data_IF_936601727154
#
_entry.id   IF_936601727154
#
_cell.length_a   1.000
_cell.length_b   1.000
_cell.length_c   1.000
_cell.angle_alpha   90.00
_cell.angle_beta   90.00
_cell.angle_gamma   90.00
#
_symmetry.space_group_name_H-M   'P 1'
#
loop_
_entity.id
_entity.type
_entity.pdbx_description
1 polymer ?
#
# COMPACT_ATOMS: atom_id res chain seq x y z
N UNK A 1 14.37 -30.76 19.86
CA UNK A 1 14.02 -32.42 19.43
C UNK A 1 13.60 -32.61 18.32
N UNK A 2 14.52 -33.53 17.56
CA UNK A 2 13.63 -34.36 15.94
C UNK A 2 12.76 -35.19 16.64
N UNK A 3 11.51 -34.55 15.84
CA UNK A 3 10.07 -35.42 15.90
C UNK A 3 10.75 -37.12 16.30
N UNK A 4 10.09 -37.74 16.68
CA UNK A 4 10.26 -39.30 17.18
C UNK A 4 9.75 -39.44 15.21
N UNK A 5 10.10 -40.89 14.92
CA UNK A 5 9.66 -41.57 13.88
C UNK A 5 8.54 -41.72 13.81
N UNK A 6 7.69 -42.31 14.88
CA UNK A 6 6.25 -42.45 15.73
C UNK A 6 5.36 -41.35 15.27
N UNK A 7 6.05 -40.46 15.95
CA UNK A 7 5.17 -39.23 15.73
C UNK A 7 5.28 -38.25 14.37
N UNK A 8 6.23 -38.96 13.78
CA UNK A 8 5.85 -38.40 11.90
C UNK A 8 5.22 -38.71 11.56
N UNK A 9 5.04 -40.51 11.64
CA UNK A 9 3.65 -41.12 11.04
C UNK A 9 2.48 -40.89 11.41
N UNK A 10 2.33 -40.73 12.72
CA UNK A 10 0.99 -39.98 13.39
C UNK A 10 0.33 -38.93 12.08
N UNK A 11 1.78 -37.71 12.25
CA UNK A 11 1.24 -36.96 11.78
C UNK A 11 0.98 -36.42 10.28
N UNK A 12 1.77 -37.44 9.35
CA UNK A 12 1.28 -37.37 8.26
C UNK A 12 0.23 -38.55 7.89
N UNK A 13 -0.62 -39.17 8.65
CA UNK A 13 -1.58 -39.81 8.42
C UNK A 13 -3.01 -38.76 8.77
N UNK A 14 -2.62 -38.05 10.05
CA UNK A 14 -3.39 -36.75 10.35
C UNK A 14 -3.46 -35.88 9.06
N UNK A 15 -2.32 -35.23 8.52
CA UNK A 15 -2.49 -34.70 7.43
C UNK A 15 -3.88 -35.26 6.11
N UNK A 16 -3.20 -36.42 5.88
CA UNK A 16 -3.78 -37.00 4.76
C UNK A 16 -5.22 -37.27 5.25
N UNK A 17 -5.75 -37.66 6.49
CA UNK A 17 -7.62 -37.85 6.75
C UNK A 17 -7.89 -36.31 6.45
N UNK A 18 -6.83 -35.62 7.31
CA UNK A 18 -7.72 -33.71 6.80
C UNK A 18 -7.66 -33.07 5.22
N UNK A 19 -7.00 -34.16 4.59
CA UNK A 19 -7.00 -33.80 3.00
C UNK A 19 -7.92 -34.14 2.29
N UNK A 20 -8.60 -35.33 2.61
CA UNK A 20 -9.44 -36.03 2.04
C UNK A 20 -10.41 -35.74 2.95
N UNK A 21 -10.86 -35.16 4.28
CA UNK A 21 -12.24 -34.60 4.24
C UNK A 21 -12.38 -33.57 3.97
N UNK A 22 -11.30 -32.27 3.56
CA UNK A 22 -11.69 -31.56 2.60
C UNK A 22 -12.07 -31.88 1.16
N UNK A 23 -11.45 -33.05 0.45
CA UNK A 23 -11.82 -32.84 -0.69
C UNK A 23 -13.37 -33.46 -1.04
N UNK A 24 -13.76 -34.25 0.12
CA UNK A 24 -15.45 -34.70 0.35
C UNK A 24 -16.21 -33.31 0.60
N UNK A 25 -15.81 -32.62 1.33
CA UNK A 25 -16.38 -31.32 1.57
C UNK A 25 -16.50 -30.56 0.42
N UNK A 26 -15.55 -30.23 -0.55
CA UNK A 26 -15.71 -29.44 -1.70
C UNK A 26 -16.37 -30.10 -2.83
N UNK A 27 -16.53 -31.29 -3.21
CA UNK A 27 -17.08 -32.04 -3.83
C UNK A 27 -18.47 -32.15 -3.55
N UNK A 28 -18.93 -32.30 -2.25
CA UNK A 28 -20.52 -32.28 -1.65
C UNK A 28 -21.03 -30.79 -1.94
N UNK A 29 -20.08 -29.49 -1.91
CA UNK A 29 -20.68 -28.15 -1.56
C UNK A 29 -20.68 -27.86 -3.25
N UNK A 30 -19.86 -28.47 -3.98
CA UNK A 30 -19.60 -28.46 -5.96
C UNK A 30 -21.23 -29.20 -6.17
N UNK A 31 -21.46 -30.13 -6.09
CA UNK A 31 -22.23 -31.06 -6.21
C UNK A 31 -23.99 -30.33 -5.76
N UNK A 32 -23.97 -29.66 -4.45
CA UNK A 32 -25.39 -28.94 -4.42
C UNK A 32 -25.36 -28.03 -4.83
N UNK A 33 -24.37 -27.06 -5.39
CA UNK A 33 -24.43 -25.62 -5.90
C UNK A 33 -24.95 -25.92 -7.47
N UNK A 34 -24.06 -26.92 -7.59
CA UNK A 34 -24.49 -27.75 -9.51
C UNK A 34 -26.17 -28.17 -9.95
N UNK A 35 -26.64 -29.09 -8.46
CA UNK A 35 -28.14 -29.67 -8.15
C UNK A 35 -29.08 -27.84 -8.09
N UNK A 36 -28.61 -26.83 -7.48
CA UNK A 36 -29.40 -25.26 -7.26
C UNK A 36 -29.27 -24.69 -8.88
N UNK A 37 -28.04 -24.57 -9.43
CA UNK A 37 -27.97 -24.32 -10.65
C UNK A 37 -29.14 -25.15 -11.81
N UNK A 38 -29.37 -26.32 -11.42
CA UNK A 38 -30.18 -27.00 -12.63
C UNK A 38 -31.64 -26.71 -12.43
N UNK A 39 -31.91 -26.48 -10.74
CA UNK A 39 -33.40 -26.28 -10.54
C UNK A 39 -33.89 -25.60 -11.38
N UNK A 40 -32.53 -23.92 -10.13
CA UNK A 40 -32.92 -23.08 -11.06
C UNK A 40 -32.93 -22.58 -12.78
N UNK A 41 -32.35 -23.47 -13.43
CA UNK A 41 -32.44 -23.57 -14.90
C UNK A 41 -33.65 -23.89 -15.33
N UNK A 42 -34.56 -24.89 -14.80
CA UNK A 42 -35.42 -25.59 -14.85
C UNK A 42 -36.71 -24.74 -14.61
N UNK A 43 -36.94 -23.76 -13.65
CA UNK A 43 -37.84 -23.10 -13.23
C UNK A 43 -38.10 -22.03 -14.25
N UNK A 44 -36.82 -21.24 -14.63
CA UNK A 44 -37.07 -20.64 -15.44
C UNK A 44 -37.21 -20.95 -16.85
N UNK A 45 -36.96 -22.32 -17.62
CA UNK A 45 -37.58 -22.82 -18.86
C UNK A 45 -39.20 -22.85 -18.55
N UNK A 46 -39.61 -23.74 -17.49
CA UNK A 46 -41.04 -23.52 -17.08
C UNK A 46 -41.68 -22.06 -17.28
N UNK A 47 -41.33 -21.01 -16.61
CA UNK A 47 -41.61 -19.86 -16.68
C UNK A 47 -41.60 -19.73 -18.06
N UNK A 48 -40.32 -19.55 -18.89
CA UNK A 48 -40.33 -18.86 -20.00
C UNK A 48 -41.65 -19.86 -21.12
N UNK A 49 -41.72 -21.29 -21.04
CA UNK A 49 -42.99 -21.80 -21.60
C UNK A 49 -44.02 -21.69 -21.27
N UNK A 50 -44.61 -21.39 -19.97
CA UNK A 50 -45.95 -20.70 -19.85
C UNK A 50 -46.36 -19.76 -20.20
N UNK A 51 -44.96 -18.60 -20.51
CA UNK A 51 -45.28 -17.17 -21.22
C UNK A 51 -45.29 -17.48 -22.77
N UNK A 52 -44.84 -18.34 -22.75
CA UNK A 52 -44.88 -18.44 -24.37
C UNK A 52 -46.04 -19.04 -24.70
N UNK A 53 -46.37 -19.68 -24.23
CA UNK A 53 -48.42 -20.69 -24.02
C UNK A 53 -48.98 -20.12 -23.94
N UNK A 54 -49.05 -18.87 -22.89
CA UNK A 54 -49.97 -17.82 -22.52
C UNK A 54 -50.13 -16.40 -23.75
N UNK A 55 -48.85 -16.16 -24.63
CA UNK A 55 -49.02 -15.65 -25.39
C UNK A 55 -49.95 -16.15 -26.44
N UNK A 56 -49.15 -17.85 -26.92
CA UNK A 56 -49.71 -18.31 -28.08
C UNK A 56 -51.31 -18.53 -27.83
N UNK A 57 -52.01 -19.06 -26.64
CA UNK A 57 -53.23 -18.81 -26.17
C UNK A 57 -54.33 -17.84 -26.59
N UNK A 58 -53.66 -16.37 -25.82
CA UNK A 58 -54.49 -15.10 -26.59
C UNK A 58 -54.40 -14.44 -27.51
N UNK A 59 -53.10 -15.02 -28.39
CA UNK A 59 -52.58 -14.33 -30.08
C UNK A 59 -54.09 -15.22 -30.32
N UNK A 60 -53.56 -16.17 -30.88
CA UNK A 60 -55.03 -17.73 -31.01
C UNK A 60 -56.10 -17.25 -31.39
N UNK A 61 -56.66 -16.78 -29.73
CA UNK A 61 -57.99 -16.67 -29.84
C UNK A 61 -58.41 -14.87 -30.03
N UNK A 62 -57.36 -14.21 -30.48
CA UNK A 62 -57.52 -12.74 -31.14
C UNK A 62 -57.47 -12.02 -30.02
N UNK A 63 -56.52 -12.21 -28.92
CA UNK A 63 -56.68 -10.93 -27.97
C UNK A 63 -55.65 -9.85 -28.46
N UNK A 64 -55.83 -8.60 -27.89
CA UNK A 64 -54.58 -7.60 -28.07
C UNK A 64 -53.78 -7.30 -26.69
N UNK A 65 -53.02 -6.79 -26.45
CA UNK A 65 -52.27 -6.35 -24.76
C UNK A 65 -52.62 -5.20 -25.14
N UNK A 66 -52.97 -4.90 -24.08
CA UNK A 66 -53.03 -3.27 -23.51
C UNK A 66 -52.85 -3.10 -22.55
N UNK A 67 -52.36 -1.73 -22.64
CA UNK A 67 -51.35 -1.22 -21.13
C UNK A 67 -51.88 -0.16 -20.44
N UNK A 68 -52.75 -0.53 -19.48
CA UNK A 68 -53.04 0.09 -18.25
C UNK A 68 -52.82 1.38 -18.18
N UNK A 69 -53.59 2.09 -16.97
CA UNK A 69 -53.30 3.37 -16.74
C UNK A 69 -52.07 3.35 -15.36
N UNK A 70 -51.99 1.79 -15.06
CA UNK A 70 -51.09 1.89 -13.89
C UNK A 70 -49.83 1.43 -14.99
N UNK A 71 -49.50 0.79 -15.74
CA UNK A 71 -48.67 0.47 -16.76
C UNK A 71 -48.41 -0.65 -16.74
N UNK A 72 -49.70 -1.60 -16.15
CA UNK A 72 -49.63 -3.45 -16.41
C UNK A 72 -50.18 -3.82 -17.83
N UNK A 73 -49.19 -4.23 -18.12
CA UNK A 73 -49.93 -5.20 -19.51
C UNK A 73 -51.18 -6.26 -19.53
N UNK A 74 -51.73 -6.00 -19.92
CA UNK A 74 -53.34 -6.98 -19.83
C UNK A 74 -53.48 -7.18 -21.07
N UNK A 75 -53.91 -8.53 -21.57
CA UNK A 75 -54.60 -9.24 -22.61
C UNK A 75 -56.57 -8.93 -22.54
N UNK A 76 -56.99 -8.29 -23.60
CA UNK A 76 -58.40 -7.96 -23.36
C UNK A 76 -58.76 -8.04 -25.20
N UNK A 77 -59.75 -8.10 -25.38
CA UNK A 77 -60.56 -8.11 -26.72
C UNK A 77 -60.51 -7.02 -27.09
N UNK A 78 -59.72 -7.19 -29.23
CA UNK A 78 -60.15 -6.02 -29.22
C UNK A 78 -61.30 -4.98 -29.46
N UNK A 79 -62.64 -5.47 -29.10
CA UNK A 79 -63.26 -4.86 -28.92
C UNK A 79 -63.19 -3.77 -27.61
N UNK A 80 -62.91 -4.22 -26.73
CA UNK A 80 -62.93 -3.91 -25.40
C UNK A 80 -61.58 -2.97 -25.44
N UNK A 81 -60.40 -3.00 -26.39
CA UNK A 81 -59.06 -2.08 -26.60
C UNK A 81 -59.52 -0.73 -27.59
N UNK A 82 -60.31 -0.99 -28.49
CA UNK A 82 -61.11 0.03 -28.99
C UNK A 82 -62.16 0.71 -27.80
N UNK A 83 -62.42 0.27 -27.18
CA UNK A 83 -63.60 1.14 -26.10
C UNK A 83 -62.81 1.68 -25.31
N UNK A 84 -61.75 1.38 -24.51
CA UNK A 84 -60.49 1.85 -24.04
C UNK A 84 -59.76 3.06 -24.84
N UNK A 85 -59.76 2.93 -25.63
CA UNK A 85 -58.74 4.13 -26.92
C UNK A 85 -60.09 5.35 -27.35
N UNK A 86 -61.24 4.37 -27.11
CA UNK A 86 -62.39 6.00 -27.89
C UNK A 86 -62.84 7.09 -27.29
N UNK A 87 -61.90 6.99 -26.05
CA UNK A 87 -62.05 8.62 -25.04
C UNK A 87 -60.88 9.86 -25.35
N UNK A 88 -60.20 9.50 -25.87
CA UNK A 88 -59.12 10.26 -26.24
C UNK A 88 -59.97 11.73 -26.90
N UNK A 89 -60.24 12.53 -26.20
CA UNK A 89 -60.67 13.86 -26.61
C UNK A 89 -59.97 14.85 -27.16
N UNK A 90 -59.92 14.80 -28.43
CA UNK A 90 -58.81 16.43 -29.20
C UNK A 90 -59.11 17.30 -28.09
N UNK A 91 -58.31 17.02 -26.82
CA UNK A 91 -57.82 18.81 -25.89
C UNK A 91 -56.75 19.28 -26.83
N UNK A 92 -57.01 20.39 -27.57
CA UNK A 92 -55.92 21.34 -28.40
C UNK A 92 -55.09 21.27 -26.95
N UNK A 93 -53.40 20.62 -27.41
CA UNK A 93 -52.83 21.06 -26.49
C UNK A 93 -51.82 21.87 -26.79
N UNK A 94 -52.09 22.94 -26.77
CA UNK A 94 -50.87 24.00 -27.69
C UNK A 94 -50.12 24.55 -26.17
N UNK A 95 -50.44 24.62 -25.10
CA UNK A 95 -49.58 25.08 -23.83
C UNK A 95 -48.70 23.51 -23.54
N UNK A 96 -49.02 22.59 -23.37
CA UNK A 96 -48.31 21.25 -23.14
C UNK A 96 -47.16 20.93 -23.88
N UNK A 97 -47.03 21.08 -25.25
CA UNK A 97 -46.32 21.10 -26.34
C UNK A 97 -44.97 21.71 -26.53
N UNK A 98 -45.26 23.48 -25.85
CA UNK A 98 -44.23 24.15 -25.19
C UNK A 98 -43.22 23.68 -24.19
N UNK A 99 -44.24 23.51 -22.74
CA UNK A 99 -43.51 22.72 -21.76
C UNK A 99 -43.01 21.55 -22.07
N UNK A 100 -43.60 20.51 -22.90
CA UNK A 100 -42.75 19.38 -22.77
C UNK A 100 -41.20 19.76 -23.93
N UNK A 101 -41.18 20.33 -25.03
CA UNK A 101 -40.01 20.82 -25.84
C UNK A 101 -38.84 21.93 -24.47
N UNK A 102 -39.46 22.66 -23.75
CA UNK A 102 -38.81 23.37 -23.43
C UNK A 102 -38.02 22.18 -22.09
N UNK A 103 -38.48 21.24 -21.81
CA UNK A 103 -38.13 20.53 -20.68
C UNK A 103 -37.11 19.55 -21.44
N UNK A 104 -37.41 18.98 -22.41
CA UNK A 104 -36.45 18.30 -23.13
C UNK A 104 -35.32 19.25 -23.90
N UNK A 105 -35.08 20.16 -24.17
CA UNK A 105 -33.99 21.01 -24.26
C UNK A 105 -32.93 21.75 -22.93
N UNK A 106 -33.61 21.42 -22.12
CA UNK A 106 -33.15 21.61 -20.81
C UNK A 106 -32.54 20.10 -19.94
N UNK A 107 -33.44 19.11 -20.96
CA UNK A 107 -32.55 17.95 -20.57
C UNK A 107 -31.66 17.59 -21.30
N UNK A 108 -31.43 17.62 -22.87
CA UNK A 108 -30.86 18.10 -23.88
C UNK A 108 -29.38 19.37 -23.09
N UNK A 109 -29.87 20.05 -23.01
CA UNK A 109 -28.25 20.94 -21.98
C UNK A 109 -27.69 20.19 -20.70
N UNK A 110 -28.21 19.52 -20.18
CA UNK A 110 -28.16 18.52 -19.04
C UNK A 110 -26.73 17.81 -19.52
N UNK A 111 -27.57 17.13 -19.91
CA UNK A 111 -26.94 15.55 -20.59
C UNK A 111 -25.25 16.10 -21.71
N UNK A 112 -25.24 17.50 -22.44
CA UNK A 112 -24.51 18.08 -22.67
C UNK A 112 -23.25 18.56 -21.56
N UNK A 113 -24.08 19.43 -21.07
CA UNK A 113 -22.92 19.79 -19.13
C UNK A 113 -22.76 18.38 -18.32
N UNK A 114 -22.89 17.50 -18.63
CA UNK A 114 -22.46 15.80 -17.97
C UNK A 114 -21.50 15.53 -18.42
N UNK A 115 -21.66 15.57 -19.92
CA UNK A 115 -20.55 15.49 -20.99
C UNK A 115 -19.07 16.35 -21.08
N UNK A 116 -19.23 17.22 -20.77
CA UNK A 116 -18.31 18.57 -20.90
C UNK A 116 -18.03 18.48 -19.81
N UNK A 117 -18.15 18.40 -18.63
CA UNK A 117 -17.43 17.94 -17.09
C UNK A 117 -16.95 16.36 -17.60
N UNK A 118 -17.46 15.70 -17.89
CA UNK A 118 -16.53 14.18 -18.16
C UNK A 118 -15.37 14.28 -18.39
N UNK A 119 -15.39 15.37 -20.09
CA UNK A 119 -14.44 15.13 -20.67
C UNK A 119 -13.11 16.07 -19.86
N UNK A 120 -13.77 17.33 -19.29
CA UNK A 120 -12.92 18.06 -18.33
C UNK A 120 -12.51 16.89 -17.26
N UNK A 121 -13.23 16.43 -16.55
CA UNK A 121 -12.13 15.39 -15.58
C UNK A 121 -11.29 14.36 -16.10
N UNK A 122 -12.05 13.59 -17.49
CA UNK A 122 -11.17 12.64 -18.27
C UNK A 122 -10.05 13.54 -18.67
N UNK A 123 -10.24 14.91 -19.42
CA UNK A 123 -8.79 15.09 -19.23
C UNK A 123 -7.99 16.07 -18.50
N UNK A 124 -8.65 16.24 -17.03
CA UNK A 124 -8.02 16.84 -16.03
C UNK A 124 -6.95 15.08 -15.03
N UNK A 125 -7.82 14.14 -15.62
CA UNK A 125 -6.90 13.11 -15.22
C UNK A 125 -6.13 12.37 -16.11
N UNK A 126 -6.17 12.46 -17.16
CA UNK A 126 -4.75 12.53 -18.58
C UNK A 126 -3.64 13.72 -17.80
N UNK A 127 -3.97 14.64 -17.26
CA UNK A 127 -3.05 15.40 -17.30
C UNK A 127 -2.13 15.22 -16.00
N UNK A 128 -2.78 14.85 -15.17
CA UNK A 128 -2.71 14.56 -13.47
C UNK A 128 -2.57 12.94 -13.24
N UNK A 129 -2.74 12.13 -14.34
CA UNK A 129 -1.91 11.04 -14.12
C UNK A 129 -0.12 10.97 -14.07
N UNK A 130 0.71 11.47 -13.15
CA UNK A 130 1.62 11.14 -13.20
C UNK A 130 1.98 9.89 -13.76
N UNK A 131 2.74 9.36 -14.78
CA UNK A 131 3.37 8.31 -15.13
C UNK A 131 4.33 7.44 -14.48
N UNK A 132 4.68 6.61 -14.71
CA UNK A 132 5.45 5.78 -13.38
C UNK A 132 6.63 6.56 -13.68
N UNK A 133 6.82 6.87 -12.13
CA UNK A 133 8.42 7.83 -12.30
C UNK A 133 9.40 6.34 -12.78
N UNK A 134 10.12 6.94 -14.15
CA UNK A 134 11.21 6.29 -14.04
C UNK A 134 12.20 6.36 -13.19
N UNK A 135 12.26 5.30 -12.16
CA UNK A 135 13.61 5.37 -11.23
C UNK A 135 14.68 5.77 -11.99
N UNK A 136 14.87 6.42 -12.85
CA UNK A 136 16.39 7.00 -13.24
C UNK A 136 17.08 6.70 -11.96
N UNK A 137 18.64 5.95 -12.21
CA UNK A 137 19.55 5.87 -10.84
C UNK A 137 20.74 7.13 -11.80
N UNK A 138 21.28 7.17 -10.68
CA UNK A 138 22.29 8.03 -10.35
C UNK A 138 23.74 7.54 -9.49
N UNK A 139 24.86 8.42 -9.14
CA UNK A 139 25.67 8.05 -8.51
C UNK A 139 26.07 8.87 -7.35
N UNK A 140 27.08 8.87 -6.47
CA UNK A 140 27.31 9.61 -5.70
C UNK A 140 28.71 9.52 -5.28
N UNK A 141 29.32 9.60 -5.45
CA UNK A 141 31.47 10.26 -5.14
C UNK A 141 31.43 10.88 -3.66
N UNK A 142 31.83 9.88 -2.85
CA UNK A 142 31.85 10.16 -1.30
C UNK A 142 33.68 10.58 -1.06
N UNK A 143 33.92 11.47 -0.51
CA UNK A 143 35.42 11.64 -0.11
C UNK A 143 35.57 12.20 1.20
N UNK A 144 36.59 12.15 1.86
CA UNK A 144 37.29 12.81 2.95
C UNK A 144 38.43 13.40 3.22
N UNK A 145 38.67 14.20 3.84
CA UNK A 145 40.53 14.26 3.69
C UNK A 145 41.36 13.26 4.99
N UNK A 146 40.62 12.13 5.54
CA UNK A 146 40.96 10.99 6.20
C UNK A 146 40.72 9.76 5.68
N UNK A 147 40.87 8.91 4.87
CA UNK A 147 40.21 7.51 4.30
C UNK A 147 40.20 6.98 5.27
N UNK A 148 39.22 6.04 4.81
CA UNK A 148 38.75 4.42 5.35
C UNK A 148 37.87 4.84 6.43
N UNK A 149 36.71 5.72 6.61
CA UNK A 149 35.79 5.88 7.23
C UNK A 149 34.56 5.39 6.22
N UNK A 150 33.90 4.74 7.47
CA UNK A 150 32.62 3.72 7.16
C UNK A 150 31.50 5.04 6.44
N UNK A 151 30.48 4.27 4.75
CA UNK A 151 29.75 5.10 4.45
C UNK A 151 28.55 4.36 5.06
N UNK A 152 27.78 5.92 5.60
CA UNK A 152 26.32 5.65 5.87
C UNK A 152 25.46 6.17 5.05
N UNK A 153 23.98 5.63 3.97
CA UNK A 153 23.32 6.17 2.95
C UNK A 153 21.69 6.03 3.56
N UNK A 154 21.09 7.04 3.45
CA UNK A 154 19.76 6.84 4.22
C UNK A 154 19.59 6.07 5.65
N UNK A 155 20.84 6.19 6.58
CA UNK A 155 20.74 5.69 7.53
C UNK A 155 21.48 4.41 7.78
N UNK A 156 21.44 3.56 6.75
CA UNK A 156 21.98 1.83 6.29
C UNK A 156 23.39 2.16 6.01
N UNK A 157 24.23 1.72 6.69
CA UNK A 157 25.58 0.88 6.33
C UNK A 157 25.71 0.53 5.22
N UNK A 158 26.42 0.91 4.41
CA UNK A 158 26.75 0.33 3.18
C UNK A 158 28.11 -0.54 3.17
N UNK A 159 28.21 -1.73 4.08
CA UNK A 159 29.04 -2.96 4.54
C UNK A 159 30.40 -3.03 3.03
N UNK A 160 31.11 -2.63 3.16
CA UNK A 160 32.26 -3.05 2.36
C UNK A 160 32.87 -1.84 1.56
N UNK A 161 31.89 -0.85 1.82
CA UNK A 161 32.75 0.76 1.07
C UNK A 161 33.18 1.73 2.09
N UNK A 162 34.39 2.55 1.65
CA UNK A 162 35.15 3.11 2.73
C UNK A 162 35.68 4.24 1.73
N UNK A 163 35.49 5.48 2.47
CA UNK A 163 35.85 6.90 1.83
C UNK A 163 37.64 6.61 1.65
N UNK A 164 37.93 7.29 0.16
CA UNK A 164 36.74 7.76 -0.86
C UNK A 164 36.39 6.75 -1.40
N UNK A 165 35.29 6.86 -2.09
CA UNK A 165 34.25 5.80 -2.27
C UNK A 165 33.59 6.02 -3.34
N UNK A 166 32.32 5.36 -4.52
CA UNK A 166 31.29 5.74 -5.37
C UNK A 166 30.35 5.13 -5.04
N UNK A 167 28.98 5.32 -4.41
CA UNK A 167 28.18 4.82 -4.38
C UNK A 167 26.68 4.56 -6.05
N UNK A 168 26.76 3.92 -6.50
CA UNK A 168 26.81 3.43 -7.82
C UNK A 168 24.95 2.91 -7.64
N UNK A 169 24.02 3.34 -8.51
CA UNK A 169 23.04 2.90 -8.71
C UNK A 169 22.12 3.38 -8.06
N UNK A 170 22.00 4.66 -7.85
CA UNK A 170 21.19 5.27 -6.26
C UNK A 170 20.29 5.21 -7.06
N UNK A 171 18.48 5.32 -6.58
CA UNK A 171 17.28 6.16 -6.85
C UNK A 171 17.90 7.72 -7.21
N UNK A 172 17.34 8.43 -7.99
CA UNK A 172 16.72 9.66 -8.59
C UNK A 172 16.30 10.35 -7.08
N UNK A 173 16.98 11.27 -6.11
CA UNK A 173 16.13 11.71 -4.95
C UNK A 173 17.03 12.30 -4.33
N UNK A 174 16.52 12.72 -3.20
CA UNK A 174 17.14 12.77 -2.04
C UNK A 174 17.53 12.19 -0.97
N UNK A 175 18.70 12.23 -0.66
CA UNK A 175 19.79 10.70 -0.20
C UNK A 175 20.18 11.72 1.42
N UNK A 176 20.38 11.12 2.25
CA UNK A 176 20.96 12.14 3.59
C UNK A 176 22.75 10.85 3.70
N UNK A 177 23.87 10.76 3.42
CA UNK A 177 25.19 10.72 4.04
C UNK A 177 25.51 11.17 4.83
N UNK A 178 26.01 10.35 5.63
CA UNK A 178 26.95 10.12 7.24
C UNK A 178 28.53 9.15 6.66
N UNK A 179 29.42 9.66 7.42
CA UNK A 179 30.36 8.88 7.76
C UNK A 179 31.41 8.67 8.87
N UNK A 180 31.64 7.74 9.13
CA UNK A 180 32.11 7.22 10.55
C UNK A 180 33.62 7.09 10.19
N UNK A 181 34.31 6.91 11.86
CA UNK A 181 35.67 6.93 11.63
C UNK A 181 36.15 6.87 13.00
N UNK A 182 36.44 5.38 13.15
CA UNK A 182 37.08 5.22 14.69
C UNK A 182 38.11 6.74 15.19
N UNK A 183 37.50 7.26 16.01
CA UNK A 183 39.00 8.22 16.84
C UNK A 183 38.95 9.59 16.02
N UNK A 184 37.92 10.12 15.06
CA UNK A 184 37.07 11.24 14.46
C UNK A 184 35.81 11.63 14.47
N UNK A 185 35.78 12.66 14.28
CA UNK A 185 34.32 13.35 13.95
C UNK A 185 34.70 13.93 12.83
N UNK A 186 33.07 13.55 12.39
CA UNK A 186 32.86 14.21 11.07
C UNK A 186 31.90 15.51 11.03
N UNK A 187 32.42 16.23 9.91
CA UNK A 187 31.61 17.71 9.68
C UNK A 187 32.03 17.89 8.46
N UNK A 188 30.63 18.00 7.93
CA UNK A 188 29.20 17.72 8.55
C UNK A 188 29.27 16.77 9.02
N UNK A 189 28.45 16.57 10.02
CA UNK A 189 27.63 14.97 10.58
C UNK A 189 26.58 14.61 9.81
N UNK A 190 26.07 14.89 8.97
CA UNK A 190 25.13 14.39 7.82
C UNK A 190 25.20 15.50 6.98
N UNK A 191 25.15 14.69 5.49
CA UNK A 191 24.75 15.93 4.30
C UNK A 191 23.37 15.30 3.43
N UNK A 192 22.43 16.39 2.85
CA UNK A 192 21.72 15.87 1.79
C UNK A 192 21.86 16.01 0.63
N UNK A 193 22.24 15.11 -0.51
CA UNK A 193 22.55 15.05 -1.31
C UNK A 193 21.31 14.87 -2.28
N UNK A 194 21.22 15.88 -3.50
CA UNK A 194 20.34 15.70 -4.73
C UNK A 194 20.65 15.04 -5.82
N UNK A 195 20.36 13.89 -5.88
CA UNK A 195 20.93 12.49 -7.10
C UNK A 195 19.73 13.03 -8.09
N UNK A 196 20.90 13.32 -9.51
CA UNK A 196 20.01 13.18 -10.39
C UNK A 196 19.71 12.34 -11.34
N UNK A 197 19.09 12.07 -12.74
CA UNK A 197 18.48 10.65 -13.52
C UNK A 197 20.60 10.96 -14.28
N UNK A 198 21.02 9.70 -13.98
CA UNK A 198 22.49 9.45 -15.11
C UNK A 198 23.31 10.22 -14.58
N UNK A 199 23.20 10.87 -13.12
CA UNK A 199 24.31 12.44 -12.66
C UNK A 199 25.18 11.69 -12.19
N UNK A 200 26.19 12.43 -11.34
CA UNK A 200 27.39 12.10 -10.46
C UNK A 200 27.23 13.23 -9.58
N UNK A 201 26.75 12.77 -8.28
CA UNK A 201 26.70 14.28 -7.04
C UNK A 201 27.91 13.74 -6.84
N UNK A 202 28.33 15.13 -5.68
CA UNK A 202 29.62 14.56 -4.85
C UNK A 202 29.44 14.95 -3.43
N UNK A 203 29.91 14.25 -2.37
CA UNK A 203 29.63 14.49 -0.90
C UNK A 203 31.46 14.63 -0.22
N UNK A 204 31.41 15.69 0.45
CA UNK A 204 32.86 16.24 0.88
C UNK A 204 32.80 16.16 2.48
N UNK A 205 33.40 15.38 3.34
CA UNK A 205 33.59 15.35 4.58
C UNK A 205 35.10 15.41 5.26
N UNK A 206 34.67 16.54 6.56
CA UNK A 206 35.72 17.09 6.93
C UNK A 206 36.02 16.09 7.87
N UNK A 207 37.02 14.94 8.47
CA UNK A 207 37.62 14.43 9.92
C UNK A 207 38.54 15.12 10.84
N UNK A 208 37.65 15.76 11.67
CA UNK A 208 38.56 16.02 13.00
C UNK A 208 39.12 15.13 13.54
N UNK A 209 40.13 14.58 13.98
CA UNK A 209 41.44 14.11 15.13
C UNK A 209 40.53 14.62 16.51
N UNK A 210 39.69 13.53 17.25
CA UNK A 210 39.12 13.64 18.45
C UNK A 210 40.69 13.53 19.47
N UNK A 211 41.22 14.59 19.60
CA UNK A 211 42.63 14.74 20.08
C UNK A 211 42.62 13.85 22.05
N UNK A 212 41.62 13.60 22.32
CA UNK A 212 40.83 12.70 23.09
C UNK A 212 40.04 11.49 22.91
N UNK A 213 39.93 10.33 23.25
CA UNK A 213 39.15 9.03 23.31
C UNK A 213 38.32 8.70 24.74
N UNK A 214 37.25 8.37 24.29
CA UNK A 214 36.92 7.57 25.74
C UNK A 214 36.04 6.64 25.43
N UNK A 215 35.69 5.32 26.30
CA UNK A 215 34.94 4.41 25.41
C UNK A 215 33.60 4.65 26.52
N UNK A 216 32.63 4.34 25.79
CA UNK A 216 31.40 3.74 26.38
C UNK A 216 30.78 1.92 25.61
N UNK A 217 30.35 1.90 26.97
CA UNK A 217 29.52 0.54 26.92
C UNK A 217 28.40 0.66 27.23
N UNK A 218 27.50 0.07 26.06
CA UNK A 218 25.89 0.04 25.87
C UNK A 218 25.49 -1.03 26.62
N UNK A 219 24.75 -1.39 27.72
CA UNK A 219 23.94 -2.25 27.28
C UNK A 219 22.54 -2.17 27.77
N UNK A 220 21.98 -3.41 27.44
CA UNK A 220 20.37 -3.23 27.32
C UNK A 220 19.98 -5.11 27.87
N UNK A 221 18.24 -4.67 28.03
CA UNK A 221 17.64 -6.30 28.46
C UNK A 221 17.25 -6.99 27.31
N UNK A 222 17.18 -6.58 25.84
CA UNK A 222 17.18 -7.33 24.66
C UNK A 222 18.67 -7.19 24.17
N UNK A 223 18.98 -8.53 23.12
CA UNK A 223 20.32 -8.19 22.24
C UNK A 223 20.02 -7.47 21.07
N UNK A 224 21.00 -7.92 19.94
CA UNK A 224 20.63 -7.29 18.40
C UNK A 224 19.75 -6.22 18.40
N UNK A 225 20.21 -4.94 18.25
CA UNK A 225 19.84 -3.73 18.38
C UNK A 225 21.21 -2.49 17.75
N UNK A 226 21.01 -1.51 17.32
CA UNK A 226 21.79 -0.49 16.38
C UNK A 226 21.80 0.37 17.69
N UNK A 227 23.72 0.91 17.47
CA UNK A 227 23.64 2.00 18.38
C UNK A 227 24.07 3.29 17.29
N UNK A 228 23.55 4.64 17.89
CA UNK A 228 23.50 5.28 16.96
C UNK A 228 24.10 6.53 18.27
N UNK A 229 25.36 7.06 17.77
CA UNK A 229 26.68 8.23 18.20
C UNK A 229 25.76 9.05 17.60
N UNK A 230 25.07 10.88 18.24
CA UNK A 230 24.75 11.82 17.43
C UNK A 230 24.69 11.55 16.33
N UNK A 231 23.42 10.30 15.71
CA UNK A 231 22.74 9.90 15.21
C UNK A 231 23.34 9.45 13.56
N UNK A 232 24.97 8.70 14.28
CA UNK A 232 25.34 7.98 13.33
C UNK A 232 25.15 6.91 13.71
N UNK A 233 24.86 5.94 12.85
CA UNK A 233 24.71 4.35 13.68
C UNK A 233 26.63 3.82 13.48
N UNK A 234 26.81 3.39 14.61
CA UNK A 234 28.23 2.55 14.66
C UNK A 234 27.98 1.07 14.37
N UNK A 235 29.15 0.53 13.87
CA UNK A 235 28.93 -1.38 13.89
C UNK A 235 28.56 -2.22 14.88
N UNK A 236 27.66 -2.90 14.97
CA UNK A 236 27.64 -3.50 16.62
C UNK A 236 28.67 -4.74 16.82
N UNK A 237 29.72 -4.36 17.72
CA UNK A 237 30.66 -4.99 17.93
C UNK A 237 29.95 -5.94 19.61
N UNK A 238 30.87 -7.28 19.69
CA UNK A 238 30.19 -8.30 20.53
C UNK A 238 30.10 -7.75 21.82
N UNK A 239 30.97 -7.08 22.08
CA UNK A 239 31.09 -6.22 23.73
C UNK A 239 30.07 -5.09 23.86
N UNK A 240 30.00 -4.55 22.64
CA UNK A 240 28.36 -3.33 23.07
C UNK A 240 29.14 -2.36 23.49
N UNK A 241 31.34 -2.36 23.39
CA UNK A 241 31.99 -1.42 23.94
C UNK A 241 32.60 -0.34 22.58
N UNK A 242 32.02 0.77 22.30
CA UNK A 242 32.17 1.67 21.42
C UNK A 242 33.41 2.30 21.76
N UNK A 243 34.53 2.59 21.41
CA UNK A 243 35.40 4.15 21.50
C UNK A 243 34.86 5.47 20.51
N UNK A 244 34.64 6.09 20.98
CA UNK A 244 34.10 7.61 20.47
C UNK A 244 35.09 9.03 21.43
N UNK A 245 35.06 9.72 20.04
CA UNK A 245 35.76 11.46 21.09
C UNK A 245 35.20 11.66 22.23
N UNK A 246 35.81 12.20 23.25
CA UNK A 246 35.88 12.77 24.12
C UNK A 246 34.67 13.82 24.39
N UNK A 247 33.99 14.49 24.94
CA UNK A 247 32.99 15.20 24.92
C UNK A 247 31.82 15.05 25.40
N UNK A 248 30.83 16.03 25.36
CA UNK A 248 29.06 15.43 25.19
C UNK A 248 28.59 15.31 24.13
N UNK A 249 27.84 13.67 24.40
CA UNK A 249 27.80 12.92 23.33
C UNK A 249 26.27 12.46 23.27
N UNK A 250 25.37 12.62 22.38
CA UNK A 250 24.13 11.94 22.78
C UNK A 250 24.05 10.32 21.93
N UNK A 251 23.13 9.45 22.98
CA UNK A 251 23.25 8.12 22.17
C UNK A 251 21.53 7.59 22.74
N UNK A 252 22.10 7.22 21.23
CA UNK A 252 20.85 6.49 21.00
C UNK A 252 20.41 4.67 20.76
N UNK A 253 19.47 4.04 21.19
CA UNK A 253 19.68 2.61 20.56
C UNK A 253 18.18 2.45 19.91
N UNK A 254 18.20 1.81 18.85
CA UNK A 254 17.14 1.27 18.06
C UNK A 254 17.33 -0.37 17.80
N UNK A 255 15.51 -0.56 18.24
CA UNK A 255 15.64 -2.29 18.09
C UNK A 255 14.03 -2.31 17.04
N UNK A 256 14.19 -3.00 16.17
CA UNK A 256 13.13 -2.82 15.17
C UNK A 256 11.54 -3.50 16.43
N UNK A 257 10.59 -3.07 16.36
CA UNK A 257 9.30 -3.18 17.02
C UNK A 257 9.38 -2.76 18.75
N UNK A 258 10.82 -2.10 18.77
CA UNK A 258 10.83 -1.60 20.45
C UNK A 258 11.05 -0.51 20.81
N UNK A 259 10.36 0.01 21.88
CA UNK A 259 10.72 1.26 22.10
C UNK A 259 12.07 1.34 23.41
N UNK A 260 12.91 2.23 22.80
CA UNK A 260 14.25 2.59 23.89
C UNK A 260 13.62 3.47 24.75
N UNK A 261 14.02 2.93 26.66
CA UNK A 261 14.14 3.72 27.52
C UNK A 261 15.22 3.76 28.25
N UNK A 262 15.22 4.72 28.23
CA UNK A 262 15.02 5.91 28.02
C UNK A 262 15.24 6.33 26.40
N UNK A 263 14.83 7.52 25.91
CA UNK A 263 14.81 7.43 23.94
C UNK A 263 16.42 7.42 23.57
N UNK A 264 16.83 8.37 24.79
CA UNK A 264 17.99 8.57 24.19
C UNK A 264 18.69 9.32 25.72
N UNK A 265 20.20 8.84 25.94
CA UNK A 265 21.10 9.26 26.95
C UNK A 265 22.19 10.66 26.31
N UNK A 266 22.19 11.60 26.59
CA UNK A 266 23.33 12.87 26.88
C UNK A 266 24.58 12.62 27.59
N UNK A 267 25.84 12.15 27.43
CA UNK A 267 26.68 11.94 28.33
C UNK A 267 27.80 12.24 28.11
N UNK A 268 28.56 12.61 29.16
CA UNK A 268 30.04 13.58 28.70
C UNK A 268 30.86 12.44 29.15
N UNK A 269 31.52 12.03 27.69
CA UNK A 269 32.77 10.86 27.71
C UNK A 269 33.93 11.88 28.13
N UNK A 270 34.92 11.12 29.10
CA UNK A 270 36.19 11.34 29.67
C UNK A 270 37.16 10.35 28.54
N UNK A 271 38.16 11.43 28.27
CA UNK A 271 39.55 10.82 28.02
C UNK A 271 39.30 9.51 28.97
N UNK A 272 39.85 8.41 27.99
CA UNK A 272 40.61 6.81 28.68
C UNK A 272 39.80 6.30 29.32
N UNK A 273 38.26 7.34 29.74
CA UNK A 273 37.44 6.61 30.89
C UNK A 273 36.58 5.51 30.01
N UNK A 274 35.97 4.05 30.93
CA UNK A 274 34.68 3.69 30.20
C UNK A 274 33.09 4.21 30.76
N UNK A 275 32.63 4.74 29.99
CA UNK A 275 31.00 5.09 30.37
C UNK A 275 30.11 4.09 30.15
N UNK A 276 29.84 3.67 31.43
CA UNK A 276 28.54 2.62 31.33
C UNK A 276 27.47 2.97 31.15
N UNK A 277 26.60 2.80 29.94
CA UNK A 277 24.97 3.24 29.65
C UNK A 277 24.46 2.05 29.97
N UNK A 278 22.96 2.03 30.33
CA UNK A 278 21.99 1.08 30.10
C UNK A 278 20.44 2.04 29.85
N UNK A 279 20.28 1.09 29.00
CA UNK A 279 19.01 1.33 28.59
C UNK A 279 17.92 0.21 28.47
N UNK A 280 16.89 0.18 28.29
CA UNK A 280 15.17 -0.88 28.29
C UNK A 280 14.88 -1.07 26.99
N UNK A 281 14.30 -1.89 26.53
CA UNK A 281 13.46 -1.90 25.25
C UNK A 281 12.17 -2.68 26.14
N UNK A 282 11.19 -1.54 25.94
CA UNK A 282 9.66 -2.00 25.83
C UNK A 282 8.75 -2.08 24.09
N UNK A 283 8.20 -3.80 24.31
CA UNK A 283 7.42 -3.23 23.38
C UNK A 283 6.75 -2.39 22.81
N UNK A 284 7.05 -2.17 21.32
CA UNK A 284 6.33 -0.72 21.17
C UNK A 284 4.61 -1.29 20.90
N UNK A 285 3.83 -1.57 21.64
CA UNK A 285 2.28 -1.64 21.78
C UNK A 285 1.62 -0.68 20.78
N UNK A 286 1.24 -1.03 19.50
CA UNK A 286 0.89 -0.25 18.45
C UNK A 286 1.50 1.27 18.64
N UNK A 287 2.60 1.50 18.00
CA UNK A 287 3.95 2.14 17.57
C UNK A 287 3.21 2.27 16.20
N UNK A 288 2.16 3.07 15.46
CA UNK A 288 2.05 3.67 14.29
C UNK A 288 3.11 4.08 13.55
N UNK A 289 3.72 3.12 12.85
CA UNK A 289 5.07 3.44 11.87
C UNK A 289 4.71 5.07 11.33
N UNK A 290 5.26 6.00 10.90
CA UNK A 290 4.56 6.83 10.10
C UNK A 290 5.17 6.34 9.18
N UNK A 291 4.47 5.94 8.34
CA UNK A 291 5.12 5.59 6.64
C UNK A 291 5.30 6.61 5.92
N UNK A 292 6.58 7.10 5.48
CA UNK A 292 7.17 8.34 5.15
C UNK A 292 7.23 7.66 3.72
N UNK A 293 6.07 6.94 2.75
CA UNK A 293 6.46 6.97 1.58
C UNK A 293 6.45 8.07 0.19
#
# INVERSE_FOLDING_TARGET
MPLTPEEEQQLREQIRASLEAREQQRSTVQHQEDQGRQQQLEERLRQQIAEEEEERFYRERGYVQHKNRQGIIEWVTPEEAERRAGRRSKRKSSGRRKIRQRNQILQWALNIALVTVALGVFYYLLRYNPGPARVNHGNIIVTSDVPGAHIYLDGTEKRLLFTPDTLRNLPAGAHFLAIYKDGYTAWPPMQRIQVEANGTARAEFTLKSAGLLGQISVSANLAKFTIYVDGIAVPARPESVIEVPAGYRVITVVKEGYLANPHYQRVLVKAGELTPLRFTFDPGGDIGYLDIS
#
